data_IF_153018868739
#
_entry.id   IF_153018868739
#
_cell.length_a   1.000
_cell.length_b   1.000
_cell.length_c   1.000
_cell.angle_alpha   90.00
_cell.angle_beta   90.00
_cell.angle_gamma   90.00
#
_symmetry.space_group_name_H-M   'P 1'
#
loop_
_entity.id
_entity.type
_entity.pdbx_description
1 polymer ?
#
# COMPACT_ATOMS: atom_id res chain seq x y z
N UNK A 1 -47.59 -16.42 -54.68
CA UNK A 1 -47.65 -16.11 -53.36
C UNK A 1 -46.43 -17.25 -52.75
N UNK A 2 -46.64 -18.71 -52.97
CA UNK A 2 -46.06 -19.97 -52.34
C UNK A 2 -44.54 -19.74 -52.58
N UNK A 3 -43.73 -19.15 -53.55
CA UNK A 3 -42.16 -19.05 -53.84
C UNK A 3 -41.79 -18.16 -53.46
N UNK A 4 -42.33 -16.64 -52.54
CA UNK A 4 -41.74 -15.93 -51.76
C UNK A 4 -41.59 -15.96 -50.48
N UNK A 5 -43.01 -16.82 -49.93
CA UNK A 5 -43.08 -17.62 -48.76
C UNK A 5 -41.96 -17.95 -48.45
N UNK A 6 -41.05 -19.71 -49.38
CA UNK A 6 -39.93 -20.37 -49.30
C UNK A 6 -38.76 -19.32 -49.26
N UNK A 7 -38.06 -18.02 -49.90
CA UNK A 7 -37.51 -17.18 -50.31
C UNK A 7 -37.28 -16.52 -48.60
N UNK A 8 -38.32 -16.19 -48.36
CA UNK A 8 -38.40 -15.34 -46.72
C UNK A 8 -38.03 -16.19 -46.06
N UNK A 9 -38.80 -17.93 -45.84
CA UNK A 9 -38.13 -18.70 -44.81
C UNK A 9 -36.19 -19.43 -45.14
N UNK A 10 -35.86 -19.41 -46.42
CA UNK A 10 -34.70 -19.50 -47.13
C UNK A 10 -33.89 -18.06 -45.84
N UNK A 11 -34.47 -17.57 -46.18
CA UNK A 11 -33.13 -16.01 -45.74
C UNK A 11 -33.43 -15.79 -43.68
N UNK A 12 -34.54 -16.28 -43.33
CA UNK A 12 -34.48 -16.28 -42.37
C UNK A 12 -33.56 -17.55 -41.44
N UNK A 13 -33.36 -18.65 -41.92
CA UNK A 13 -32.36 -19.65 -41.56
C UNK A 13 -31.27 -19.15 -41.98
N UNK A 14 -31.10 -18.41 -43.04
CA UNK A 14 -29.25 -18.11 -43.37
C UNK A 14 -29.04 -16.77 -42.46
N UNK A 15 -30.36 -16.17 -41.68
CA UNK A 15 -29.81 -15.38 -40.47
C UNK A 15 -29.68 -16.06 -39.51
N UNK A 16 -30.32 -16.70 -39.44
CA UNK A 16 -30.07 -17.41 -37.90
C UNK A 16 -28.74 -18.26 -38.32
N UNK A 17 -28.45 -19.43 -38.93
CA UNK A 17 -27.21 -19.65 -39.09
C UNK A 17 -26.10 -18.85 -39.01
N UNK A 18 -26.07 -17.55 -39.43
CA UNK A 18 -25.34 -16.42 -39.57
C UNK A 18 -24.96 -16.05 -37.68
N UNK A 19 -25.46 -15.88 -36.76
CA UNK A 19 -25.51 -15.57 -35.68
C UNK A 19 -24.71 -16.43 -34.79
N UNK A 20 -24.78 -17.75 -35.21
CA UNK A 20 -24.20 -19.20 -34.64
C UNK A 20 -22.79 -18.87 -35.47
N UNK A 21 -22.79 -18.43 -36.23
CA UNK A 21 -21.04 -18.31 -37.26
C UNK A 21 -20.47 -17.49 -36.63
N UNK A 22 -21.02 -16.30 -36.77
CA UNK A 22 -20.11 -14.73 -35.99
C UNK A 22 -19.85 -14.71 -34.87
N UNK A 23 -21.02 -15.34 -33.86
CA UNK A 23 -21.26 -14.93 -32.47
C UNK A 23 -20.93 -16.58 -31.82
N UNK A 24 -19.82 -16.52 -31.06
CA UNK A 24 -19.58 -18.29 -30.55
C UNK A 24 -20.34 -18.21 -29.39
N UNK A 25 -20.46 -19.80 -29.32
CA UNK A 25 -21.42 -20.05 -27.43
C UNK A 25 -20.72 -19.37 -26.62
N UNK A 26 -19.26 -19.10 -26.60
CA UNK A 26 -18.67 -18.54 -25.35
C UNK A 26 -17.38 -17.79 -25.60
N UNK A 27 -17.46 -17.28 -25.17
CA UNK A 27 -15.55 -15.84 -25.22
C UNK A 27 -15.00 -15.88 -24.06
N UNK A 28 -13.93 -16.18 -24.39
CA UNK A 28 -12.57 -15.73 -23.26
C UNK A 28 -12.46 -14.60 -23.21
N UNK A 29 -11.68 -13.60 -22.16
CA UNK A 29 -11.25 -12.62 -22.30
C UNK A 29 -10.13 -12.63 -21.02
N UNK A 30 -9.20 -11.50 -21.11
CA UNK A 30 -8.54 -11.42 -20.64
C UNK A 30 -7.83 -10.15 -20.50
N UNK A 31 -6.98 -9.76 -19.13
CA UNK A 31 -7.08 -8.37 -19.01
C UNK A 31 -5.86 -8.29 -18.55
N UNK A 32 -4.35 -7.70 -18.74
CA UNK A 32 -3.41 -7.79 -18.00
C UNK A 32 -2.92 -6.25 -17.71
N UNK A 33 -2.68 -5.89 -16.52
CA UNK A 33 -1.82 -4.91 -16.08
C UNK A 33 -1.17 -4.89 -15.46
N UNK A 34 -0.01 -3.72 -15.59
CA UNK A 34 1.42 -3.74 -14.77
C UNK A 34 1.39 -2.58 -14.03
N UNK A 35 1.63 -3.16 -12.53
CA UNK A 35 1.19 -1.98 -11.46
C UNK A 35 3.01 -1.77 -10.78
N UNK A 36 3.37 -0.56 -11.08
CA UNK A 36 4.84 -0.14 -10.12
C UNK A 36 5.02 -0.09 -8.97
N UNK A 37 4.73 -1.39 -8.16
CA UNK A 37 4.55 -1.56 -6.51
C UNK A 37 5.01 -3.04 -6.32
N UNK A 38 6.04 -3.24 -5.23
CA UNK A 38 6.15 -4.32 -5.01
C UNK A 38 4.82 -5.25 -4.97
N UNK A 39 5.02 -6.79 -5.07
CA UNK A 39 4.12 -8.14 -5.01
C UNK A 39 3.66 -7.66 -3.82
N UNK A 40 4.32 -8.16 -2.08
CA UNK A 40 3.55 -8.18 -1.17
C UNK A 40 2.74 -6.49 -0.63
N UNK A 41 3.31 -5.56 -1.09
CA UNK A 41 2.45 -4.22 -1.21
C UNK A 41 1.24 -4.80 -1.63
N UNK A 42 0.85 -4.99 -3.14
CA UNK A 42 -0.44 -4.99 -4.23
C UNK A 42 -1.21 -6.38 -3.15
N UNK A 43 -0.57 -7.60 -2.79
CA UNK A 43 -1.67 -8.56 -1.87
C UNK A 43 -1.69 -8.09 -0.89
N UNK A 44 -1.18 -7.31 0.26
CA UNK A 44 -1.71 -7.06 1.24
C UNK A 44 -2.73 -6.07 0.82
N UNK A 45 -3.42 -5.42 0.24
CA UNK A 45 -4.38 -4.82 -0.68
C UNK A 45 -5.24 -5.21 -1.19
N UNK A 46 -4.89 -6.02 -1.98
CA UNK A 46 -5.90 -6.66 -2.69
C UNK A 46 -6.70 -7.81 -2.16
N UNK A 47 -5.79 -8.64 -1.09
CA UNK A 47 -6.61 -9.55 -0.77
C UNK A 47 -6.72 -9.48 0.77
N UNK A 48 -6.68 -8.02 1.32
CA UNK A 48 -7.73 -7.91 3.00
C UNK A 48 -8.16 -6.88 2.50
N UNK A 49 -10.08 -7.75 3.18
CA UNK A 49 -10.82 -6.91 2.73
C UNK A 49 -11.34 -5.94 3.51
N UNK A 50 -10.48 -5.61 4.13
CA UNK A 50 -10.27 -4.41 5.35
C UNK A 50 -9.77 -3.02 4.68
N UNK A 51 -8.96 -3.66 3.77
CA UNK A 51 -8.37 -2.11 2.72
C UNK A 51 -8.86 -2.44 1.42
N UNK A 52 -10.00 -2.70 1.62
CA UNK A 52 -10.90 -3.34 -0.36
C UNK A 52 -11.66 -1.85 -0.14
N UNK A 53 -12.09 -0.99 0.81
CA UNK A 53 -12.83 0.58 0.85
C UNK A 53 -11.33 1.67 0.37
N UNK A 54 -10.26 1.45 0.32
CA UNK A 54 -9.09 2.12 0.22
C UNK A 54 -8.56 2.15 -1.02
N UNK A 55 -8.53 1.26 -1.97
CA UNK A 55 -8.34 1.08 -3.01
C UNK A 55 -9.28 0.92 -3.96
N UNK A 56 -10.68 0.31 -4.15
CA UNK A 56 -11.90 0.20 -4.55
C UNK A 56 -12.07 1.54 -5.54
N UNK A 57 -12.21 1.82 -6.51
CA UNK A 57 -12.24 2.73 -7.28
C UNK A 57 -13.39 3.86 -7.16
N UNK A 58 -14.66 2.64 -6.90
CA UNK A 58 -16.10 3.08 -6.41
C UNK A 58 -16.96 3.18 -4.96
N UNK A 59 -17.80 2.75 -5.01
CA UNK A 59 -18.62 3.06 -4.08
C UNK A 59 -18.62 1.62 -3.44
N UNK A 60 -18.48 1.03 -2.25
CA UNK A 60 -18.74 0.30 -1.53
C UNK A 60 -19.92 0.08 -0.96
N UNK A 61 -20.65 -0.96 -1.26
CA UNK A 61 -22.33 -1.32 -1.10
C UNK A 61 -22.49 -2.28 0.01
N UNK A 62 -21.68 -3.22 0.20
CA UNK A 62 -21.46 -3.92 1.30
C UNK A 62 -20.14 -4.75 1.74
N UNK A 63 -20.14 -5.81 2.67
CA UNK A 63 -18.89 -6.58 2.76
C UNK A 63 -18.03 -6.91 1.29
N UNK A 64 -18.93 -7.57 0.37
CA UNK A 64 -18.55 -8.09 -0.67
C UNK A 64 -19.29 -7.43 -1.96
N UNK A 65 -20.41 -6.54 -2.04
CA UNK A 65 -20.69 -5.99 -2.96
C UNK A 65 -19.78 -4.21 -3.35
N UNK A 66 -19.74 -3.90 -4.50
CA UNK A 66 -19.12 -3.18 -4.91
C UNK A 66 -19.46 -2.78 -5.69
N UNK A 67 -19.91 -1.16 -6.48
CA UNK A 67 -20.07 -0.61 -7.53
C UNK A 67 -18.40 0.05 -8.06
N UNK A 68 -18.94 -0.15 -9.99
CA UNK A 68 -17.97 0.67 -10.50
C UNK A 68 -18.53 1.34 -11.49
N UNK A 69 -19.23 2.71 -11.78
CA UNK A 69 -20.12 2.69 -12.76
C UNK A 69 -21.44 2.55 -12.27
N UNK A 70 -22.05 1.81 -13.46
CA UNK A 70 -23.31 1.10 -13.77
C UNK A 70 -23.77 -0.43 -13.57
N UNK A 71 -21.66 -1.03 -13.05
CA UNK A 71 -21.78 -2.22 -12.86
C UNK A 71 -21.49 -2.75 -11.24
N UNK A 72 -22.34 -3.34 -11.07
CA UNK A 72 -22.08 -4.43 -9.57
C UNK A 72 -21.15 -5.65 -9.60
N UNK A 73 -19.94 -5.97 -8.33
CA UNK A 73 -18.90 -6.23 -8.26
C UNK A 73 -18.86 -7.27 -7.23
N UNK A 74 -19.51 -8.16 -6.97
CA UNK A 74 -19.31 -8.72 -6.02
C UNK A 74 -17.97 -9.87 -5.96
N UNK A 75 -17.19 -9.92 -5.12
CA UNK A 75 -16.02 -10.48 -4.35
C UNK A 75 -16.44 -11.36 -3.71
N UNK A 76 -15.63 -12.67 -4.36
CA UNK A 76 -15.53 -13.84 -3.85
C UNK A 76 -15.21 -14.80 -3.45
N UNK A 77 -14.54 -15.89 -2.87
CA UNK A 77 -13.56 -16.68 -2.78
C UNK A 77 -11.99 -16.25 -2.79
N UNK A 78 -11.82 -15.94 -1.46
CA UNK A 78 -10.06 -15.28 -1.32
C UNK A 78 -8.95 -16.59 -1.49
N UNK A 79 -8.28 -16.42 -2.71
CA UNK A 79 -7.36 -17.78 -2.50
C UNK A 79 -5.94 -16.90 -1.94
N UNK A 80 -4.33 -17.60 -2.09
CA UNK A 80 -3.49 -16.57 -1.74
C UNK A 80 -2.73 -15.70 -2.51
N UNK A 81 -3.53 -16.04 -3.94
CA UNK A 81 -2.75 -15.01 -4.54
C UNK A 81 -3.60 -14.50 -5.74
N UNK A 82 -5.38 -14.59 -5.40
CA UNK A 82 -6.13 -14.44 -6.59
C UNK A 82 -7.59 -13.97 -5.41
N UNK A 83 -8.49 -13.59 -6.02
CA UNK A 83 -9.90 -13.67 -6.13
C UNK A 83 -11.10 -13.97 -7.15
N UNK A 84 -11.80 -14.52 -6.24
CA UNK A 84 -12.86 -14.69 -7.60
C UNK A 84 -14.33 -12.98 -7.62
N UNK A 85 -14.39 -12.65 -8.36
CA UNK A 85 -15.65 -11.58 -8.52
C UNK A 85 -16.50 -11.91 -9.37
N UNK A 86 -18.07 -11.69 -9.15
CA UNK A 86 -19.10 -12.02 -10.04
C UNK A 86 -18.96 -10.33 -10.66
N UNK A 87 -19.22 -10.18 -11.96
CA UNK A 87 -19.63 -8.75 -12.38
C UNK A 87 -20.77 -8.41 -13.06
N UNK A 88 -22.04 -7.99 -12.41
CA UNK A 88 -23.04 -8.15 -12.99
C UNK A 88 -23.51 -6.82 -13.74
N UNK A 89 -24.25 -6.57 -14.93
CA UNK A 89 -24.84 -5.56 -15.62
C UNK A 89 -26.34 -5.97 -15.81
N UNK A 90 -27.43 -5.83 -15.76
CA UNK A 90 -28.66 -6.25 -15.60
C UNK A 90 -28.70 -7.00 -17.00
N UNK A 91 -29.48 -7.87 -17.91
CA UNK A 91 -29.67 -8.99 -17.02
C UNK A 91 -28.48 -10.14 -17.01
N UNK A 92 -27.61 -9.73 -17.28
CA UNK A 92 -26.14 -10.32 -17.73
C UNK A 92 -24.93 -10.16 -16.42
N UNK A 93 -24.61 -11.23 -16.50
CA UNK A 93 -23.36 -11.33 -15.48
C UNK A 93 -21.98 -12.62 -15.65
N UNK A 94 -20.89 -12.17 -15.31
CA UNK A 94 -20.13 -12.98 -15.60
C UNK A 94 -19.17 -12.98 -14.56
N UNK A 95 -18.69 -14.59 -13.92
CA UNK A 95 -17.22 -14.71 -13.16
C UNK A 95 -16.04 -14.33 -13.87
N UNK A 96 -15.00 -13.51 -13.04
CA UNK A 96 -13.84 -13.56 -13.28
C UNK A 96 -12.88 -13.87 -12.28
N UNK A 97 -11.23 -14.23 -12.40
CA UNK A 97 -10.77 -14.72 -11.74
C UNK A 97 -9.63 -13.23 -11.72
N UNK A 98 -9.35 -12.74 -10.59
CA UNK A 98 -7.94 -11.72 -10.83
C UNK A 98 -6.92 -12.61 -9.62
N UNK A 99 -5.85 -12.57 -10.85
CA UNK A 99 -4.61 -13.39 -10.15
C UNK A 99 -3.48 -12.14 -10.04
N UNK A 100 -2.89 -11.86 -9.18
CA UNK A 100 -1.68 -11.16 -8.59
C UNK A 100 -0.14 -12.41 -9.15
N UNK A 101 0.67 -11.85 -10.28
CA UNK A 101 1.90 -12.61 -10.11
C UNK A 101 3.18 -11.56 -10.52
N UNK A 102 3.97 -11.70 -9.64
CA UNK A 102 5.45 -11.21 -9.81
C UNK A 102 5.59 -10.68 -10.79
N UNK A 103 6.37 -9.52 -11.10
CA UNK A 103 6.86 -9.24 -12.31
C UNK A 103 8.51 -8.97 -12.29
N UNK A 104 8.53 -7.73 -11.02
CA UNK A 104 9.77 -7.69 -10.76
C UNK A 104 9.90 -7.27 -9.18
N UNK A 105 11.15 -6.73 -8.74
CA UNK A 105 10.72 -6.51 -7.11
C UNK A 105 10.18 -5.57 -6.89
N UNK A 106 10.32 -4.13 -8.13
CA UNK A 106 9.26 -2.99 -7.76
C UNK A 106 7.71 -3.01 -8.27
N UNK A 107 7.32 -4.18 -8.95
CA UNK A 107 6.64 -4.44 -10.41
C UNK A 107 5.56 -5.70 -9.91
N UNK A 108 4.30 -5.54 -9.91
CA UNK A 108 3.47 -6.48 -9.94
C UNK A 108 2.16 -6.52 -11.32
N UNK A 109 1.84 -7.83 -11.94
CA UNK A 109 1.24 -8.04 -13.00
C UNK A 109 -0.41 -8.28 -12.01
N UNK A 110 -0.81 -7.62 -12.32
CA UNK A 110 -2.85 -8.22 -12.13
C UNK A 110 -3.23 -8.93 -13.46
N UNK A 111 -3.81 -10.20 -13.57
CA UNK A 111 -4.58 -10.68 -14.01
C UNK A 111 -5.86 -10.93 -14.08
N UNK A 112 -6.68 -10.62 -15.38
CA UNK A 112 -8.04 -10.78 -14.99
C UNK A 112 -8.49 -11.53 -15.88
N UNK A 113 -8.80 -12.73 -16.25
CA UNK A 113 -9.43 -13.71 -16.78
C UNK A 113 -11.01 -14.40 -16.55
N UNK A 114 -11.79 -14.10 -17.64
CA UNK A 114 -13.50 -14.28 -17.41
C UNK A 114 -13.55 -15.19 -18.55
N UNK A 115 -14.70 -15.80 -18.77
CA UNK A 115 -15.04 -16.38 -20.00
C UNK A 115 -16.82 -16.31 -19.59
N UNK A 116 -17.39 -15.55 -21.03
CA UNK A 116 -18.71 -15.70 -20.98
C UNK A 116 -19.32 -16.29 -21.64
N UNK A 117 -20.44 -16.89 -21.65
CA UNK A 117 -21.17 -17.96 -22.00
C UNK A 117 -22.06 -17.07 -22.79
N UNK A 118 -22.56 -17.12 -24.21
CA UNK A 118 -24.04 -16.67 -24.44
C UNK A 118 -24.92 -17.28 -25.21
N UNK A 119 -25.87 -17.01 -24.78
CA UNK A 119 -27.16 -17.98 -24.73
C UNK A 119 -27.38 -18.94 -26.28
N UNK A 120 -28.26 -20.09 -25.90
CA UNK A 120 -28.61 -20.55 -27.16
C UNK A 120 -29.66 -19.99 -28.06
N UNK A 121 -30.25 -19.15 -27.86
CA UNK A 121 -31.09 -18.76 -28.52
C UNK A 121 -30.37 -17.33 -29.69
N UNK A 122 -30.89 -16.90 -30.71
CA UNK A 122 -30.12 -15.80 -31.45
C UNK A 122 -30.27 -15.12 -31.03
N UNK A 123 -31.43 -14.57 -30.92
CA UNK A 123 -31.54 -13.23 -30.34
C UNK A 123 -31.33 -12.89 -28.55
N UNK A 124 -31.37 -13.51 -28.06
CA UNK A 124 -30.75 -13.28 -27.04
C UNK A 124 -29.05 -13.42 -26.61
N UNK A 125 -28.67 -13.61 -27.80
CA UNK A 125 -26.81 -14.05 -27.94
C UNK A 125 -26.54 -12.83 -28.55
N UNK A 126 -27.19 -12.46 -29.90
CA UNK A 126 -26.95 -11.02 -30.50
C UNK A 126 -27.16 -10.08 -29.10
N UNK A 127 -28.05 -9.86 -28.22
CA UNK A 127 -28.19 -8.65 -27.51
C UNK A 127 -27.46 -8.63 -26.53
N UNK A 128 -26.73 -10.12 -26.06
CA UNK A 128 -25.63 -10.63 -25.28
C UNK A 128 -24.29 -9.79 -25.56
N UNK A 129 -24.01 -10.54 -26.92
CA UNK A 129 -22.61 -10.09 -27.62
C UNK A 129 -22.68 -8.52 -27.37
N UNK A 130 -23.96 -7.25 -27.92
CA UNK A 130 -23.38 -6.10 -27.59
C UNK A 130 -22.92 -5.59 -26.45
N UNK A 131 -23.77 -6.29 -25.47
CA UNK A 131 -23.56 -5.60 -24.18
C UNK A 131 -22.34 -6.18 -23.23
N UNK A 132 -21.96 -7.60 -23.79
CA UNK A 132 -21.01 -7.78 -23.35
C UNK A 132 -19.30 -6.92 -23.41
N UNK A 133 -19.55 -6.20 -24.48
CA UNK A 133 -18.25 -5.24 -24.55
C UNK A 133 -18.75 -4.12 -23.89
N UNK A 134 -19.51 -3.81 -23.29
CA UNK A 134 -19.62 -3.03 -21.97
C UNK A 134 -19.38 -3.50 -20.64
N UNK A 135 -19.45 -4.74 -20.60
CA UNK A 135 -18.82 -5.60 -19.54
C UNK A 135 -17.08 -5.53 -19.53
N UNK A 136 -16.52 -5.90 -20.75
CA UNK A 136 -15.37 -5.82 -20.69
C UNK A 136 -15.12 -4.64 -20.96
N UNK A 137 -15.39 -3.26 -21.39
CA UNK A 137 -14.90 -2.24 -21.15
C UNK A 137 -14.82 -1.45 -19.60
N UNK A 138 -16.15 -1.89 -18.73
CA UNK A 138 -15.98 -1.22 -17.62
C UNK A 138 -14.73 -2.32 -16.63
N UNK A 139 -14.56 -3.58 -16.62
CA UNK A 139 -13.51 -4.54 -15.85
C UNK A 139 -12.30 -4.00 -16.53
N UNK A 140 -11.83 -3.24 -18.05
CA UNK A 140 -10.47 -2.33 -17.95
C UNK A 140 -10.35 -1.36 -17.77
N UNK A 141 -11.49 -0.63 -17.14
CA UNK A 141 -11.40 1.18 -16.77
C UNK A 141 -11.42 0.31 -14.67
N UNK A 142 -11.86 -0.26 -14.35
CA UNK A 142 -11.60 -0.75 -13.19
C UNK A 142 -10.21 -1.35 -13.27
N UNK A 143 -9.74 -2.19 -13.88
CA UNK A 143 -8.25 -2.61 -13.74
C UNK A 143 -7.33 -1.08 -14.19
N UNK A 144 -7.39 -0.10 -14.85
CA UNK A 144 -6.64 0.92 -15.08
C UNK A 144 -6.62 1.75 -14.18
N UNK A 145 -7.64 2.43 -13.33
CA UNK A 145 -7.96 2.88 -12.21
C UNK A 145 -7.15 2.36 -11.07
N UNK A 146 -7.32 1.08 -11.04
CA UNK A 146 -6.61 0.06 -9.70
C UNK A 146 -5.38 0.60 -10.11
N UNK A 147 -4.63 0.48 -10.79
CA UNK A 147 -3.62 0.57 -11.22
C UNK A 147 -2.42 1.82 -10.72
N UNK A 148 -3.38 2.88 -11.20
CA UNK A 148 -3.12 4.74 -10.38
C UNK A 148 -3.17 4.45 -9.01
N UNK A 149 -4.52 4.29 -8.31
CA UNK A 149 -4.23 4.04 -7.10
C UNK A 149 -3.40 3.30 -6.22
N UNK A 150 -3.43 1.94 -6.92
CA UNK A 150 -1.73 0.90 -6.14
C UNK A 150 -0.53 1.54 -6.95
N UNK A 151 -0.31 2.20 -7.73
CA UNK A 151 1.30 3.12 -7.75
C UNK A 151 1.64 3.84 -6.85
N UNK A 152 0.09 4.33 -5.57
CA UNK A 152 0.85 5.60 -4.85
C UNK A 152 1.22 4.90 -3.39
N UNK A 153 2.47 4.93 -3.29
CA UNK A 153 3.25 4.86 -1.81
C UNK A 153 1.55 4.94 -0.54
N UNK A 154 1.33 5.68 -0.89
CA UNK A 154 0.12 6.71 0.26
C UNK A 154 -0.87 5.35 0.26
N UNK A 155 -0.78 4.97 -0.73
CA UNK A 155 -2.37 4.03 -0.65
C UNK A 155 -1.76 2.70 0.23
N UNK A 156 -0.56 2.20 -0.08
CA UNK A 156 -0.06 0.93 -0.02
C UNK A 156 0.92 0.68 1.28
N UNK A 157 1.18 1.90 1.93
CA UNK A 157 1.84 2.16 2.89
C UNK A 157 1.26 3.46 3.96
N UNK A 158 0.31 4.36 3.31
CA UNK A 158 -0.20 5.22 4.47
C UNK A 158 0.60 6.76 4.52
N UNK A 159 1.54 6.24 3.72
CA UNK A 159 2.35 7.51 3.51
C UNK A 159 3.54 7.94 2.67
N UNK A 160 3.96 8.82 2.25
CA UNK A 160 4.96 8.72 1.30
C UNK A 160 6.39 8.84 1.86
N UNK A 161 6.71 7.49 0.94
CA UNK A 161 8.42 7.36 1.02
C UNK A 161 9.62 7.86 0.38
N UNK A 162 10.18 8.53 0.87
CA UNK A 162 11.48 9.41 0.19
C UNK A 162 12.90 8.50 0.46
N UNK A 163 13.63 8.35 -0.60
CA UNK A 163 15.31 8.22 -0.12
C UNK A 163 15.75 9.49 -0.21
N UNK A 164 16.68 9.93 0.78
CA UNK A 164 17.45 10.79 1.05
C UNK A 164 18.78 10.56 1.59
N UNK A 165 19.57 11.70 1.74
CA UNK A 165 21.28 11.08 2.14
C UNK A 165 21.57 11.60 3.91
N UNK A 166 22.22 10.69 4.51
CA UNK A 166 22.73 11.42 5.91
C UNK A 166 23.10 12.35 6.19
N UNK A 167 22.42 13.60 6.10
CA UNK A 167 23.42 14.88 6.66
C UNK A 167 23.66 15.26 8.18
N UNK A 168 23.58 14.38 8.89
CA UNK A 168 24.10 14.89 10.22
C UNK A 168 25.40 13.61 10.66
N UNK A 169 26.38 13.66 10.88
CA UNK A 169 27.73 12.54 11.49
C UNK A 169 27.85 12.74 12.97
N UNK A 170 27.90 13.42 13.30
CA UNK A 170 27.98 13.51 14.98
C UNK A 170 26.79 13.76 16.01
N UNK A 171 26.16 13.03 16.63
CA UNK A 171 25.44 12.96 17.64
C UNK A 171 26.02 12.51 19.25
N UNK A 172 25.20 13.37 20.31
CA UNK A 172 24.86 12.69 21.50
C UNK A 172 24.45 11.92 21.82
N UNK A 173 24.31 10.93 22.55
CA UNK A 173 23.24 10.06 22.95
C UNK A 173 23.09 9.64 24.43
N UNK A 174 21.72 9.30 25.08
CA UNK A 174 21.82 8.50 26.16
C UNK A 174 20.83 6.89 25.73
N UNK A 175 20.99 6.21 27.00
CA UNK A 175 20.37 5.20 26.37
C UNK A 175 19.85 4.83 27.76
N UNK A 176 18.72 4.46 28.36
CA UNK A 176 17.65 4.10 29.70
C UNK A 176 17.64 2.74 28.95
N UNK A 177 16.95 1.86 29.84
CA UNK A 177 16.33 0.91 30.34
C UNK A 177 14.97 0.81 31.08
N UNK A 178 13.64 0.61 30.32
CA UNK A 178 12.28 0.51 30.87
C UNK A 178 11.83 -1.01 30.94
N UNK A 179 10.41 -1.25 31.89
CA UNK A 179 10.23 -2.27 32.29
C UNK A 179 8.83 -1.74 30.77
N UNK A 180 8.70 -1.00 30.98
CA UNK A 180 7.25 -0.42 29.46
C UNK A 180 7.67 0.23 28.37
N UNK A 181 6.69 0.51 27.64
CA UNK A 181 7.01 1.33 26.66
C UNK A 181 7.43 2.51 27.07
N UNK A 182 8.56 3.30 26.73
CA UNK A 182 8.64 5.34 27.61
C UNK A 182 8.00 5.61 26.99
N UNK A 183 7.26 6.28 28.15
CA UNK A 183 6.29 7.46 28.48
C UNK A 183 6.70 8.70 27.91
N UNK A 184 5.79 9.96 26.60
CA UNK A 184 6.48 11.13 26.64
C UNK A 184 7.33 11.77 27.98
N UNK A 185 7.12 11.75 28.77
CA UNK A 185 7.57 12.65 30.17
C UNK A 185 9.12 11.67 30.30
N UNK A 186 8.92 10.00 30.07
CA UNK A 186 10.54 10.02 30.33
C UNK A 186 11.19 10.03 29.20
N UNK A 187 11.02 10.17 27.65
CA UNK A 187 11.49 10.19 26.51
C UNK A 187 11.95 11.81 26.78
N UNK A 188 11.49 12.67 26.98
CA UNK A 188 11.61 14.52 27.62
C UNK A 188 12.31 14.27 28.48
N UNK A 189 12.82 13.71 29.24
CA UNK A 189 13.34 13.98 30.01
C UNK A 189 15.63 13.36 29.54
N UNK A 190 14.66 12.27 28.95
CA UNK A 190 16.40 12.20 28.48
C UNK A 190 16.92 13.01 27.17
N UNK A 191 15.84 13.90 26.67
CA UNK A 191 16.05 14.38 25.94
C UNK A 191 17.15 16.13 26.86
N UNK A 192 15.89 16.31 27.92
CA UNK A 192 16.74 17.14 28.56
C UNK A 192 17.92 17.08 29.16
N UNK A 193 18.23 16.01 29.56
CA UNK A 193 19.30 15.57 30.02
C UNK A 193 20.82 15.74 28.90
N UNK A 194 20.30 15.41 27.95
CA UNK A 194 21.05 15.12 26.60
C UNK A 194 21.56 17.05 26.32
N UNK A 195 20.13 17.88 26.42
CA UNK A 195 20.46 19.06 26.26
C UNK A 195 21.11 20.16 26.74
N UNK A 196 21.28 19.83 28.59
CA UNK A 196 22.39 20.19 29.35
C UNK A 196 23.57 19.57 29.23
N UNK A 197 23.49 18.91 28.79
CA UNK A 197 24.84 17.73 28.62
C UNK A 197 25.84 18.45 27.50
N UNK A 198 24.83 19.22 26.38
CA UNK A 198 25.89 19.70 25.07
C UNK A 198 25.93 21.02 25.27
N UNK A 199 24.90 21.50 26.27
CA UNK A 199 25.27 23.18 26.36
C UNK A 199 26.50 23.29 27.73
N UNK A 200 26.44 22.02 28.39
CA UNK A 200 28.23 22.02 29.71
C UNK A 200 29.21 22.22 28.92
N UNK A 201 29.33 21.39 27.40
CA UNK A 201 30.21 21.25 27.03
C UNK A 201 30.40 21.96 26.00
N UNK A 202 29.65 23.34 25.86
CA UNK A 202 29.95 24.11 24.75
C UNK A 202 29.70 23.94 23.68
N UNK A 203 28.64 22.68 23.19
CA UNK A 203 27.99 22.28 22.08
C UNK A 203 26.66 22.74 21.61
N UNK A 204 26.34 22.79 20.20
CA UNK A 204 25.17 23.47 19.53
C UNK A 204 24.67 22.00 18.94
N UNK A 205 23.34 21.93 19.49
CA UNK A 205 22.08 21.45 18.63
C UNK A 205 22.25 21.89 16.99
N UNK A 206 22.54 20.36 16.27
CA UNK A 206 21.91 20.53 14.83
C UNK A 206 20.31 20.15 14.44
N UNK A 207 19.84 19.09 15.05
CA UNK A 207 18.89 18.94 14.38
C UNK A 207 17.81 18.23 16.02
N UNK A 208 16.77 17.82 15.01
CA UNK A 208 16.01 17.46 16.42
C UNK A 208 16.18 16.33 16.77
N UNK A 209 15.90 16.07 18.16
CA UNK A 209 16.08 14.66 19.36
C UNK A 209 15.58 13.59 18.01
N UNK A 210 16.72 12.32 18.20
CA UNK A 210 16.60 11.38 17.93
C UNK A 210 16.28 10.53 18.61
N UNK A 211 15.05 9.69 18.13
CA UNK A 211 14.33 8.44 19.18
C UNK A 211 14.80 7.04 18.43
N UNK A 212 15.23 6.09 19.39
CA UNK A 212 15.03 4.23 18.87
C UNK A 212 14.31 4.08 20.38
N UNK A 213 13.18 2.95 20.25
CA UNK A 213 12.76 2.23 21.30
C UNK A 213 13.24 0.93 21.02
N UNK A 214 13.98 0.16 20.89
CA UNK A 214 13.91 -1.65 21.00
C UNK A 214 13.64 -2.36 21.88
N UNK A 215 12.62 -3.41 22.03
CA UNK A 215 12.41 -3.99 23.04
C UNK A 215 12.82 -5.84 22.85
N UNK A 216 13.40 -5.77 24.02
CA UNK A 216 13.89 -7.17 24.20
C UNK A 216 13.69 -7.68 25.23
N UNK A 217 12.27 -8.63 24.93
CA UNK A 217 11.48 -9.41 25.46
C UNK A 217 10.19 -8.52 26.22
N UNK A 218 8.97 -9.11 26.83
CA UNK A 218 8.07 -8.38 26.98
C UNK A 218 7.75 -7.50 27.97
N UNK A 219 8.96 -7.27 28.70
CA UNK A 219 9.39 -6.22 29.78
C UNK A 219 10.34 -5.62 29.96
N UNK A 220 10.99 -5.32 28.97
CA UNK A 220 12.49 -4.93 28.67
C UNK A 220 12.50 -3.93 27.42
N UNK A 221 12.64 -2.45 27.39
CA UNK A 221 12.69 -2.06 26.42
C UNK A 221 13.59 -0.99 26.26
N UNK A 222 14.94 -0.92 25.24
CA UNK A 222 16.16 0.31 25.81
C UNK A 222 15.77 0.82 24.73
N UNK A 223 15.53 1.99 25.38
CA UNK A 223 15.49 3.24 25.14
C UNK A 223 16.53 4.00 24.61
N UNK A 224 16.84 4.24 23.46
CA UNK A 224 18.32 5.39 23.14
C UNK A 224 17.44 6.91 22.40
N UNK A 225 17.84 7.85 23.19
CA UNK A 225 17.91 9.29 22.57
C UNK A 225 18.76 9.72 22.08
N UNK A 226 19.36 10.41 20.79
CA UNK A 226 20.29 11.22 20.96
C UNK A 226 20.16 12.67 20.20
N UNK A 227 20.98 13.56 20.19
CA UNK A 227 21.11 15.03 19.73
C UNK A 227 22.53 15.38 18.24
N UNK A 228 21.77 15.24 17.07
CA UNK A 228 22.77 15.75 16.51
C UNK A 228 22.98 16.74 17.18
N UNK A 229 24.95 16.98 16.56
CA UNK A 229 25.68 18.39 17.24
C UNK A 229 26.99 18.85 15.86
N UNK A 230 26.67 20.23 15.89
CA UNK A 230 27.64 20.78 15.57
C UNK A 230 28.79 20.01 15.00
N UNK A 231 29.75 19.71 16.07
CA UNK A 231 31.19 18.98 16.47
C UNK A 231 31.02 17.75 16.91
N UNK A 232 32.14 16.87 17.40
CA UNK A 232 32.30 15.94 18.49
C UNK A 232 32.34 16.33 19.81
N UNK A 233 31.49 16.12 20.49
CA UNK A 233 31.64 15.98 22.22
C UNK A 233 32.33 15.05 22.62
N UNK A 234 32.77 15.68 23.79
CA UNK A 234 33.29 14.19 24.59
C UNK A 234 32.59 13.18 25.01
N UNK A 235 32.74 12.02 25.07
CA UNK A 235 31.71 10.75 26.24
C UNK A 235 32.05 10.88 27.14
N UNK A 236 31.24 11.00 28.09
CA UNK A 236 31.38 11.00 29.35
C UNK A 236 29.97 10.90 30.42
N UNK A 237 30.13 9.84 31.76
CA UNK A 237 29.02 9.65 32.60
C UNK A 237 28.16 8.54 31.55
N UNK A 238 26.90 8.73 31.34
CA UNK A 238 26.21 8.25 30.70
C UNK A 238 25.70 8.49 28.84
N UNK A 239 26.52 9.59 29.04
CA UNK A 239 26.59 10.30 27.74
C UNK A 239 27.58 9.81 26.70
N UNK A 240 27.08 9.14 25.27
CA UNK A 240 27.86 8.22 24.46
C UNK A 240 28.19 9.19 23.29
N UNK A 241 29.34 10.24 22.60
CA UNK A 241 29.08 9.67 21.11
C UNK A 241 28.84 9.48 20.29
N UNK A 242 28.24 8.94 19.19
CA UNK A 242 27.64 8.41 18.23
C UNK A 242 28.16 8.85 16.87
N UNK A 243 28.22 7.79 16.12
CA UNK A 243 28.63 8.13 14.30
C UNK A 243 27.70 7.81 13.68
N UNK A 244 27.24 8.85 12.81
CA UNK A 244 26.33 8.18 11.93
C UNK A 244 27.29 7.68 10.71
N UNK A 245 26.29 6.27 10.10
CA UNK A 245 26.41 5.34 8.70
C UNK A 245 26.02 7.22 7.57
N UNK A 246 27.12 7.28 6.74
CA UNK A 246 26.68 7.89 5.94
C UNK A 246 26.17 7.37 4.67
N UNK A 247 25.38 7.93 4.19
CA UNK A 247 24.84 6.87 3.27
C UNK A 247 22.83 7.50 2.97
N UNK A 248 22.56 6.46 2.21
CA UNK A 248 21.72 6.71 2.20
C UNK A 248 20.11 6.29 2.76
N UNK A 249 19.49 6.86 3.26
CA UNK A 249 18.11 6.77 3.87
C UNK A 249 16.81 6.74 3.88
N UNK A 250 15.99 5.92 4.06
CA UNK A 250 14.66 6.32 3.39
C UNK A 250 13.82 7.31 4.92
N UNK A 251 13.03 7.91 4.39
CA UNK A 251 12.47 9.10 5.50
C UNK A 251 10.74 8.98 4.81
N UNK A 252 9.69 8.82 5.74
CA UNK A 252 8.72 9.04 6.39
C UNK A 252 8.32 10.09 6.84
N UNK A 253 7.15 11.21 6.88
CA UNK A 253 6.67 12.03 7.82
C UNK A 253 5.15 11.50 8.57
N UNK A 254 4.91 11.32 9.51
CA UNK A 254 4.12 10.85 10.21
C UNK A 254 3.78 12.07 11.18
N UNK A 255 2.05 12.15 11.01
CA UNK A 255 1.34 12.92 11.81
C UNK A 255 0.75 12.60 12.50
N UNK A 256 0.64 12.22 14.25
CA UNK A 256 -0.21 11.92 15.17
C UNK A 256 0.80 11.18 16.28
N UNK A 257 -0.11 10.85 17.24
CA UNK A 257 0.21 10.05 18.61
C UNK A 257 1.20 8.55 18.50
N UNK A 258 1.26 8.23 19.08
CA UNK A 258 2.52 7.05 19.49
C UNK A 258 2.07 5.51 18.20
N UNK A 259 0.69 5.83 18.66
CA UNK A 259 0.22 4.77 18.03
C UNK A 259 0.03 4.56 16.17
N UNK A 260 -0.14 6.15 15.89
CA UNK A 260 0.20 5.97 15.00
C UNK A 260 1.65 6.16 14.25
N UNK A 261 2.58 6.72 14.86
CA UNK A 261 3.65 6.64 14.53
C UNK A 261 4.53 5.25 14.57
N UNK A 262 3.83 4.36 15.61
CA UNK A 262 4.46 2.58 15.32
C UNK A 262 4.25 2.06 14.74
N UNK A 263 2.27 2.74 13.90
CA UNK A 263 2.31 1.91 12.35
C UNK A 263 2.74 2.41 11.27
N UNK A 264 3.41 3.93 11.30
CA UNK A 264 4.29 3.84 10.17
C UNK A 264 5.47 3.85 10.25
N UNK A 265 6.09 3.22 11.67
CA UNK A 265 7.47 2.18 11.38
C UNK A 265 7.43 0.61 10.95
N UNK A 266 6.08 0.39 11.42
CA UNK A 266 5.65 -0.36 10.79
C UNK A 266 5.88 -0.61 9.21
N UNK A 267 4.37 0.18 8.96
CA UNK A 267 4.67 0.29 6.87
C UNK A 267 6.07 0.89 6.18
N UNK A 268 6.71 1.59 7.46
CA UNK A 268 8.41 1.72 6.86
C UNK A 268 9.15 0.48 6.68
N UNK A 269 8.85 -0.40 7.66
CA UNK A 269 9.44 -2.00 7.71
C UNK A 269 9.28 -2.65 6.82
N UNK A 270 7.62 -2.60 6.24
CA UNK A 270 7.09 -4.16 5.32
C UNK A 270 7.82 -3.25 4.39
N UNK A 271 7.79 -1.81 3.78
CA UNK A 271 8.64 -0.98 2.66
C UNK A 271 9.74 -1.70 2.23
N UNK A 272 11.03 -1.62 3.23
CA UNK A 272 12.38 -2.10 3.19
C UNK A 272 11.85 -4.12 2.98
N UNK A 273 11.22 -4.98 3.77
CA UNK A 273 10.88 -5.72 3.08
C UNK A 273 10.12 -6.45 1.75
N UNK A 274 9.21 -5.78 1.27
CA UNK A 274 8.64 -5.48 -0.06
C UNK A 274 9.70 -5.23 -1.26
N UNK A 275 10.89 -4.29 -0.92
CA UNK A 275 11.40 -4.07 -1.60
C UNK A 275 13.29 -4.64 -1.45
N UNK A 276 13.28 -5.93 -1.00
CA UNK A 276 14.37 -6.10 -0.59
C UNK A 276 15.79 -5.61 0.12
N UNK A 277 15.06 -3.84 0.82
CA UNK A 277 16.14 -3.65 1.21
C UNK A 277 17.02 -3.85 2.32
N UNK A 278 18.22 -3.44 2.43
CA UNK A 278 18.90 -4.11 3.27
C UNK A 278 19.87 -3.09 4.34
N UNK A 279 19.62 -3.21 5.56
CA UNK A 279 20.14 -1.77 6.35
C UNK A 279 21.58 -1.88 6.94
N UNK A 280 22.60 -1.10 6.98
CA UNK A 280 23.42 -0.81 7.66
C UNK A 280 23.48 -0.49 9.08
N UNK A 281 21.85 0.38 9.43
CA UNK A 281 22.25 0.43 10.61
C UNK A 281 20.32 0.81 11.76
N UNK A 282 20.57 0.42 12.56
CA UNK A 282 19.30 0.64 13.52
C UNK A 282 18.12 2.11 12.71
N UNK A 283 17.00 1.73 12.75
CA UNK A 283 16.10 2.77 12.00
C UNK A 283 15.69 3.55 13.56
N UNK A 284 15.38 4.97 13.15
CA UNK A 284 14.97 6.14 14.28
C UNK A 284 13.67 6.73 13.66
N UNK A 285 13.24 7.63 15.05
CA UNK A 285 11.73 8.65 14.71
C UNK A 285 13.14 10.23 15.11
N UNK A 286 12.83 10.89 13.94
CA UNK A 286 13.22 12.52 15.01
C UNK A 286 11.89 13.05 15.32
N UNK A 287 12.33 13.49 16.50
CA UNK A 287 11.14 14.22 16.98
C UNK A 287 10.99 15.86 16.83
N UNK A 288 10.51 16.00 15.58
CA UNK A 288 10.25 17.28 14.63
C UNK A 288 9.14 18.13 16.18
N UNK A 289 8.19 17.28 16.79
CA UNK A 289 7.47 18.11 17.65
C UNK A 289 7.47 18.23 18.92
N UNK A 290 7.94 19.06 19.64
CA UNK A 290 8.46 18.84 21.35
C UNK A 290 6.98 18.79 21.88
N UNK A 291 6.57 17.18 22.13
CA UNK A 291 5.45 16.85 23.05
C UNK A 291 5.65 17.04 24.27
N UNK A 292 6.37 17.45 24.79
CA UNK A 292 6.32 18.32 26.03
C UNK A 292 5.48 19.90 26.20
N UNK A 293 5.84 20.38 25.05
CA UNK A 293 4.47 21.66 24.90
C UNK A 293 3.94 21.74 23.66
N UNK A 294 3.71 20.65 23.39
CA UNK A 294 2.18 20.32 22.33
C UNK A 294 1.45 18.63 23.06
N UNK A 295 0.69 19.60 24.08
CA UNK A 295 -0.19 18.50 24.85
C UNK A 295 -1.55 17.81 23.44
N UNK A 296 -1.82 18.30 22.30
CA UNK A 296 -2.72 17.77 21.67
C UNK A 296 -2.10 16.81 20.37
N UNK A 297 -1.97 15.75 20.66
CA UNK A 297 -1.14 14.40 19.93
C UNK A 297 -1.38 13.98 18.26
N UNK A 298 -2.47 14.97 18.23
CA UNK A 298 -3.03 14.88 16.51
C UNK A 298 -1.98 15.86 16.01
N UNK A 299 -1.48 16.71 16.46
CA UNK A 299 -0.75 17.85 15.95
C UNK A 299 0.87 17.68 16.21
N UNK A 300 1.29 16.34 16.74
CA UNK A 300 2.33 15.90 16.75
C UNK A 300 3.12 15.44 15.24
N UNK A 301 4.44 16.05 14.82
CA UNK A 301 5.17 15.49 13.49
C UNK A 301 6.20 14.65 14.44
N UNK A 302 6.00 13.74 13.10
CA UNK A 302 7.38 13.05 13.25
C UNK A 302 7.82 12.59 12.51
N UNK A 303 9.18 12.45 11.91
CA UNK A 303 9.79 12.15 11.02
C UNK A 303 10.27 10.18 10.78
N UNK A 304 10.22 9.56 10.16
CA UNK A 304 10.33 8.06 10.66
C UNK A 304 11.87 8.05 9.84
N UNK A 305 12.82 7.36 10.35
CA UNK A 305 14.12 6.90 9.41
C UNK A 305 14.78 5.72 9.18
N UNK A 306 14.71 5.00 8.05
CA UNK A 306 15.48 3.76 8.35
C UNK A 306 16.51 3.55 6.99
N UNK A 307 17.48 3.67 7.74
CA UNK A 307 19.34 3.56 6.78
C UNK A 307 18.72 2.37 5.92
N UNK A 308 19.85 2.07 4.55
CA UNK A 308 19.75 1.21 3.71
C UNK A 308 21.00 1.59 3.32
N UNK A 309 21.85 0.78 2.67
CA UNK A 309 22.42 0.50 1.73
C UNK A 309 22.83 0.90 0.31
N UNK A 310 21.27 0.57 -0.33
CA UNK A 310 21.17 0.70 -1.43
C UNK A 310 19.43 0.87 -1.86
#
# INVERSE_FOLDING_TARGET
MKKWVLVIVAVFFILIASVYFFIPGSQVFNYKITVNSAENGVSRMILDKEKWATWWPGKKEDEHHYNFGNYHYRISNIFLNSFTATVAHQPDSVQGLLQILPSETDSTQLLWTSTFSFSANPFTRIAQYRRFSGIKSNIQALLDTTKLILEKQETIYGMKIVQQKVTDSSLISLKKTFPHYPTTNEIYEMVRALKNYIATKGGTERNYPMLNVYQDGPDRFETMVAIPTQKDLPSEGLFRLKKMVLGNILMAEVTGGVSRVMKGEQELTNYVHDYRKTSPAIPYQSLVTDRSMQPDSARWITRLYYPIFF
#
